data_IF_961555492466
#
_entry.id   IF_961555492466
#
_cell.length_a   1.000
_cell.length_b   1.000
_cell.length_c   1.000
_cell.angle_alpha   90.00
_cell.angle_beta   90.00
_cell.angle_gamma   90.00
#
_symmetry.space_group_name_H-M   'P 1'
#
loop_
_entity.id
_entity.type
_entity.pdbx_description
1 polymer ?
#
# COMPACT_ATOMS: atom_id res chain seq x y z
N UNK A 1 -80.93 2.91 -9.85
CA UNK A 1 -80.45 3.93 -9.82
C UNK A 1 -78.61 3.87 -9.80
N UNK A 2 -77.99 3.00 -8.85
CA UNK A 2 -76.77 2.88 -8.99
C UNK A 2 -75.60 2.32 -10.17
N UNK A 3 -76.27 1.72 -10.92
CA UNK A 3 -76.08 1.33 -12.42
C UNK A 3 -75.87 2.41 -13.57
N UNK A 4 -76.91 3.61 -13.44
CA UNK A 4 -77.13 4.63 -14.30
C UNK A 4 -76.24 5.22 -13.85
N UNK A 5 -75.28 5.86 -12.65
CA UNK A 5 -74.57 6.29 -11.99
C UNK A 5 -73.22 6.21 -12.66
N UNK A 6 -72.99 4.68 -12.08
CA UNK A 6 -71.86 3.62 -13.08
C UNK A 6 -72.09 4.52 -14.62
N UNK A 7 -72.77 4.57 -15.24
CA UNK A 7 -72.36 4.44 -16.43
C UNK A 7 -72.28 6.11 -17.26
N UNK A 8 -72.84 7.28 -16.18
CA UNK A 8 -72.56 8.31 -16.43
C UNK A 8 -71.08 8.67 -15.49
N UNK A 9 -70.45 7.97 -15.06
CA UNK A 9 -69.12 8.28 -14.45
C UNK A 9 -67.98 7.88 -15.38
N UNK A 10 -68.39 6.36 -16.15
CA UNK A 10 -67.83 6.19 -17.21
C UNK A 10 -67.55 6.59 -18.42
N UNK A 11 -68.81 7.41 -18.99
CA UNK A 11 -69.12 8.20 -20.16
C UNK A 11 -68.15 9.61 -19.87
N UNK A 12 -68.20 10.20 -18.55
CA UNK A 12 -67.42 10.89 -18.19
C UNK A 12 -65.70 10.92 -18.46
N UNK A 13 -65.22 9.82 -17.41
CA UNK A 13 -64.33 9.45 -17.61
C UNK A 13 -63.57 8.90 -19.18
N UNK A 14 -64.40 8.43 -19.98
CA UNK A 14 -63.71 8.34 -21.62
C UNK A 14 -63.92 9.71 -22.10
N UNK A 15 -64.61 10.63 -21.88
CA UNK A 15 -64.60 12.31 -22.76
C UNK A 15 -63.38 12.92 -21.77
N UNK A 16 -62.72 12.71 -20.94
CA UNK A 16 -61.47 13.46 -20.38
C UNK A 16 -60.41 12.57 -21.00
N UNK A 17 -60.61 10.79 -21.13
CA UNK A 17 -59.19 10.59 -22.00
C UNK A 17 -59.85 10.74 -23.47
N UNK A 18 -60.26 10.86 -24.23
CA UNK A 18 -60.61 11.33 -25.74
C UNK A 18 -59.77 12.76 -25.42
N UNK A 19 -60.26 13.54 -24.52
CA UNK A 19 -59.80 14.56 -24.45
C UNK A 19 -58.20 15.45 -24.32
N UNK A 20 -57.60 14.18 -23.18
CA UNK A 20 -55.95 14.08 -23.01
C UNK A 20 -55.77 13.30 -24.88
N UNK A 21 -55.88 12.27 -25.16
CA UNK A 21 -55.35 11.95 -26.10
C UNK A 21 -55.34 13.10 -27.41
N UNK A 22 -56.30 13.76 -27.67
CA UNK A 22 -56.77 14.72 -28.79
C UNK A 22 -55.81 16.09 -28.41
N UNK A 23 -54.99 16.32 -26.96
CA UNK A 23 -54.20 17.20 -26.57
C UNK A 23 -53.02 16.56 -26.75
N UNK A 24 -52.74 15.63 -26.71
CA UNK A 24 -51.16 15.01 -26.80
C UNK A 24 -50.74 14.29 -28.50
N UNK A 25 -52.01 14.30 -29.21
CA UNK A 25 -52.07 14.30 -30.81
C UNK A 25 -51.78 15.83 -31.47
N UNK A 26 -52.26 16.72 -30.90
CA UNK A 26 -52.00 17.99 -31.32
C UNK A 26 -50.63 18.24 -30.56
N UNK A 27 -49.76 18.41 -29.39
CA UNK A 27 -48.43 18.28 -29.10
C UNK A 27 -47.34 17.66 -30.38
N UNK A 28 -47.73 15.92 -30.86
CA UNK A 28 -47.07 15.82 -31.24
C UNK A 28 -47.05 16.24 -32.63
N UNK A 29 -48.38 16.76 -33.28
CA UNK A 29 -48.28 17.42 -34.62
C UNK A 29 -47.80 18.53 -34.65
N UNK A 30 -47.54 19.69 -33.97
CA UNK A 30 -46.03 20.46 -33.16
C UNK A 30 -44.77 19.96 -33.51
N UNK A 31 -44.73 18.93 -32.69
CA UNK A 31 -43.05 18.57 -32.61
C UNK A 31 -42.94 18.13 -33.70
N UNK A 32 -43.92 17.34 -34.39
CA UNK A 32 -42.99 16.59 -36.34
C UNK A 32 -42.63 17.91 -37.21
N UNK A 33 -43.46 19.27 -36.72
CA UNK A 33 -43.60 20.46 -37.89
C UNK A 33 -42.34 20.68 -37.41
N UNK A 34 -41.89 21.01 -36.08
CA UNK A 34 -40.75 22.02 -35.86
C UNK A 34 -39.39 20.98 -36.22
N UNK A 35 -39.55 20.01 -36.41
CA UNK A 35 -38.56 19.04 -36.80
C UNK A 35 -38.35 18.79 -38.24
N UNK A 36 -39.11 18.94 -39.23
CA UNK A 36 -39.23 19.52 -40.27
C UNK A 36 -38.53 20.55 -41.05
N UNK A 37 -39.07 21.15 -39.93
CA UNK A 37 -38.08 22.81 -39.79
C UNK A 37 -36.37 22.97 -39.92
N UNK A 38 -36.20 21.92 -38.72
CA UNK A 38 -34.83 21.60 -38.49
C UNK A 38 -34.38 20.90 -39.82
N UNK A 39 -35.17 19.75 -39.77
CA UNK A 39 -34.61 19.14 -41.01
C UNK A 39 -34.36 19.94 -42.30
N UNK A 40 -34.70 21.20 -42.47
CA UNK A 40 -35.23 21.71 -44.05
C UNK A 40 -33.80 23.17 -43.38
N UNK A 41 -33.61 23.47 -42.20
CA UNK A 41 -32.38 24.50 -41.75
C UNK A 41 -31.11 23.66 -41.98
N UNK A 42 -31.13 22.07 -41.70
CA UNK A 42 -29.61 21.48 -41.77
C UNK A 42 -29.40 21.19 -42.99
N UNK A 43 -30.33 21.35 -44.00
CA UNK A 43 -30.01 20.80 -45.51
C UNK A 43 -29.82 22.00 -45.96
N UNK A 44 -30.28 23.40 -45.79
CA UNK A 44 -29.71 24.67 -46.07
C UNK A 44 -28.34 24.71 -45.75
N UNK A 45 -28.12 24.52 -44.53
CA UNK A 45 -26.69 24.70 -43.81
C UNK A 45 -25.68 23.83 -44.20
N UNK A 46 -26.07 22.53 -44.94
CA UNK A 46 -25.34 21.34 -45.89
C UNK A 46 -24.70 22.22 -47.25
N UNK A 47 -26.01 22.77 -47.93
CA UNK A 47 -25.54 23.64 -49.39
C UNK A 47 -24.65 24.75 -48.99
N UNK A 48 -25.00 25.42 -48.06
CA UNK A 48 -23.88 26.75 -47.90
C UNK A 48 -22.53 26.25 -47.51
N UNK A 49 -22.20 24.90 -47.15
CA UNK A 49 -21.10 24.20 -46.67
C UNK A 49 -20.52 23.98 -47.80
N UNK A 50 -20.94 23.48 -48.94
CA UNK A 50 -20.97 23.08 -50.24
C UNK A 50 -20.78 23.50 -51.05
N UNK A 51 -20.99 24.93 -51.05
CA UNK A 51 -20.66 25.90 -51.76
C UNK A 51 -19.59 26.75 -51.64
N UNK A 52 -18.84 27.35 -50.17
CA UNK A 52 -17.67 27.55 -49.47
C UNK A 52 -16.55 26.37 -49.54
N UNK A 53 -17.18 24.80 -50.27
CA UNK A 53 -16.13 23.94 -50.20
C UNK A 53 -15.44 23.70 -51.85
N UNK A 54 -16.44 24.51 -52.60
CA UNK A 54 -16.04 24.50 -54.00
C UNK A 54 -16.52 22.53 -54.19
N UNK A 55 -16.94 22.08 -54.01
CA UNK A 55 -17.42 20.57 -54.45
C UNK A 55 -18.92 20.75 -54.89
N UNK A 56 -18.70 20.23 -56.43
CA UNK A 56 -19.86 20.32 -57.23
C UNK A 56 -21.13 18.97 -56.88
N UNK A 57 -22.19 19.71 -56.26
CA UNK A 57 -23.50 18.75 -55.96
C UNK A 57 -23.71 17.47 -56.87
N UNK A 58 -23.30 17.70 -57.78
CA UNK A 58 -23.67 16.26 -59.10
C UNK A 58 -23.06 15.29 -58.98
N UNK A 59 -21.80 15.29 -58.23
CA UNK A 59 -21.10 14.21 -58.11
C UNK A 59 -21.39 13.24 -56.82
N UNK A 60 -22.27 14.03 -56.00
CA UNK A 60 -23.09 12.85 -55.17
C UNK A 60 -24.05 12.23 -55.34
N UNK A 61 -23.79 11.24 -55.88
CA UNK A 61 -24.98 10.79 -56.78
C UNK A 61 -26.07 9.88 -55.56
N UNK A 62 -27.15 9.88 -55.65
CA UNK A 62 -28.23 9.28 -55.02
C UNK A 62 -28.55 9.65 -53.80
N UNK A 63 -29.63 9.38 -53.34
CA UNK A 63 -30.59 10.07 -52.68
C UNK A 63 -29.57 8.53 -51.40
N UNK A 64 -28.89 9.19 -50.31
CA UNK A 64 -28.56 8.19 -49.33
C UNK A 64 -29.74 8.16 -48.67
N UNK A 65 -30.39 6.13 -49.24
CA UNK A 65 -31.62 5.87 -48.76
C UNK A 65 -31.57 5.89 -47.08
N UNK A 66 -33.12 6.06 -46.58
CA UNK A 66 -32.93 5.60 -44.56
C UNK A 66 -32.06 4.84 -44.43
N UNK A 67 -32.36 3.35 -45.51
CA UNK A 67 -31.64 2.24 -45.46
C UNK A 67 -30.01 2.01 -45.08
N UNK A 68 -29.02 3.19 -46.00
CA UNK A 68 -27.83 3.35 -45.78
C UNK A 68 -27.35 4.64 -44.89
N UNK A 69 -27.93 4.75 -44.21
CA UNK A 69 -28.23 6.08 -43.24
C UNK A 69 -27.91 4.98 -42.21
N UNK A 70 -28.98 3.95 -41.97
CA UNK A 70 -29.50 2.94 -40.96
C UNK A 70 -27.85 2.13 -40.88
N UNK A 71 -27.47 1.36 -42.32
CA UNK A 71 -26.20 0.74 -42.37
C UNK A 71 -25.08 1.39 -42.34
N UNK A 72 -24.65 2.91 -42.37
CA UNK A 72 -23.67 3.42 -41.74
C UNK A 72 -23.74 3.20 -40.14
N UNK A 73 -24.78 4.33 -39.63
CA UNK A 73 -24.87 3.95 -38.10
C UNK A 73 -24.76 2.50 -37.47
N UNK A 74 -25.05 1.20 -38.24
CA UNK A 74 -24.84 0.12 -37.55
C UNK A 74 -23.67 -0.19 -37.98
N UNK A 75 -22.92 -0.30 -38.98
CA UNK A 75 -21.15 -0.39 -38.91
C UNK A 75 -20.75 0.69 -38.26
N UNK A 76 -20.72 2.08 -37.82
CA UNK A 76 -20.63 3.12 -36.80
C UNK A 76 -20.61 2.41 -35.55
N UNK A 77 -21.49 1.88 -35.24
CA UNK A 77 -22.02 1.04 -33.77
C UNK A 77 -21.11 0.24 -33.47
N UNK A 78 -21.33 -0.74 -34.59
CA UNK A 78 -20.53 -2.21 -34.36
C UNK A 78 -19.24 -1.90 -34.12
N UNK A 79 -18.57 -0.81 -34.88
CA UNK A 79 -17.02 -0.60 -34.78
C UNK A 79 -16.61 0.25 -33.18
N UNK A 80 -17.82 1.03 -32.73
CA UNK A 80 -17.26 1.50 -31.94
C UNK A 80 -17.97 1.32 -30.14
N UNK A 81 -18.68 -0.10 -30.23
CA UNK A 81 -18.83 -1.05 -29.40
C UNK A 81 -18.65 -2.03 -29.70
N UNK A 82 -17.91 -2.31 -30.76
CA UNK A 82 -16.80 -3.67 -30.55
C UNK A 82 -15.16 -2.88 -30.19
N UNK A 83 -14.88 -2.17 -29.87
CA UNK A 83 -14.02 -1.87 -29.33
C UNK A 83 -13.51 -2.10 -28.04
N UNK A 84 -12.20 -2.75 -27.28
CA UNK A 84 -12.43 -2.64 -25.98
C UNK A 84 -12.36 -1.53 -25.07
N UNK A 85 -12.63 -1.57 -23.71
CA UNK A 85 -12.90 -0.86 -23.11
C UNK A 85 -11.36 0.36 -22.37
N UNK A 86 -10.32 -0.45 -23.26
CA UNK A 86 -8.83 0.16 -23.05
C UNK A 86 -8.21 0.04 -24.50
N UNK A 87 -7.41 0.39 -24.80
CA UNK A 87 -6.38 0.48 -26.05
C UNK A 87 -5.42 -0.90 -25.82
N UNK A 88 -4.74 -1.71 -26.59
CA UNK A 88 -4.09 -2.55 -25.99
C UNK A 88 -2.19 -2.15 -25.58
N UNK A 89 -1.90 -0.87 -25.88
CA UNK A 89 -1.28 0.48 -25.59
C UNK A 89 -1.49 0.11 -23.70
N UNK A 90 -2.72 0.74 -23.72
CA UNK A 90 -3.15 1.23 -22.02
C UNK A 90 -3.52 -0.06 -21.39
N UNK A 91 -3.21 -1.19 -21.94
CA UNK A 91 -3.48 -3.13 -21.00
C UNK A 91 -2.10 -2.85 -20.87
N UNK A 92 -1.05 -2.72 -21.75
CA UNK A 92 0.09 -3.18 -20.93
C UNK A 92 0.73 -2.41 -19.94
N UNK A 93 0.12 -1.72 -19.91
CA UNK A 93 0.58 -0.13 -18.68
C UNK A 93 0.06 -1.05 -17.44
N UNK A 94 -1.09 -1.90 -17.40
CA UNK A 94 -2.30 -2.28 -16.80
C UNK A 94 -1.01 -3.98 -15.77
N UNK A 95 -1.59 -4.53 -14.67
CA UNK A 95 -1.59 -5.51 -14.27
C UNK A 95 -1.75 -6.59 -15.16
N UNK A 96 -0.51 -7.32 -15.33
CA UNK A 96 -0.68 -8.25 -16.73
C UNK A 96 -0.28 -9.86 -15.69
N UNK A 97 -0.58 -10.79 -16.54
CA UNK A 97 -0.04 -12.27 -16.08
C UNK A 97 1.41 -12.30 -15.56
N UNK A 98 2.22 -11.88 -16.31
CA UNK A 98 3.63 -11.63 -15.76
C UNK A 98 3.72 -10.80 -14.79
N UNK A 99 3.25 -10.09 -14.55
CA UNK A 99 3.28 -9.23 -13.45
C UNK A 99 3.13 -9.52 -12.45
N UNK A 100 2.06 -10.67 -11.81
CA UNK A 100 1.27 -11.51 -11.26
C UNK A 100 2.31 -12.63 -11.18
N UNK A 101 2.58 -13.30 -12.00
CA UNK A 101 3.64 -14.32 -11.44
C UNK A 101 4.81 -13.99 -10.99
N UNK A 102 5.62 -12.83 -11.62
CA UNK A 102 6.88 -11.87 -10.92
C UNK A 102 6.59 -11.64 -9.17
N UNK A 103 5.70 -11.22 -9.19
CA UNK A 103 5.28 -11.01 -7.68
C UNK A 103 4.91 -12.08 -6.68
N UNK A 104 3.93 -13.33 -7.52
CA UNK A 104 4.36 -14.61 -6.95
C UNK A 104 5.27 -15.04 -6.39
N UNK A 105 6.04 -15.38 -7.47
CA UNK A 105 7.77 -15.83 -7.14
C UNK A 105 8.44 -15.05 -6.33
N UNK A 106 8.43 -13.75 -6.20
CA UNK A 106 9.35 -12.53 -5.86
C UNK A 106 8.38 -13.40 -3.68
N UNK A 107 7.43 -12.85 -3.86
CA UNK A 107 6.71 -13.21 -2.56
C UNK A 107 6.73 -14.32 -2.05
N UNK A 108 7.12 -15.60 -2.76
CA UNK A 108 7.51 -16.93 -2.14
C UNK A 108 8.45 -17.07 -2.09
N UNK A 109 9.52 -16.52 -2.80
CA UNK A 109 11.35 -16.91 -2.35
C UNK A 109 11.37 -15.50 -1.38
N UNK A 110 10.49 -14.67 -0.76
CA UNK A 110 10.53 -14.58 0.81
C UNK A 110 10.60 -15.44 1.33
N UNK A 111 8.82 -15.74 1.55
CA UNK A 111 8.98 -17.26 2.34
C UNK A 111 9.66 -18.15 2.61
N UNK A 112 10.38 -18.89 1.52
CA UNK A 112 11.33 -19.71 1.80
C UNK A 112 12.62 -18.99 2.51
N UNK A 113 12.77 -17.83 2.33
CA UNK A 113 14.04 -17.65 3.09
C UNK A 113 13.89 -16.78 4.64
N UNK A 114 12.55 -16.45 4.76
CA UNK A 114 11.91 -16.14 6.14
C UNK A 114 12.20 -17.86 6.65
N UNK A 115 11.38 -18.98 6.31
CA UNK A 115 11.53 -20.58 7.01
C UNK A 115 12.89 -20.85 6.83
N UNK A 116 14.20 -20.37 5.91
CA UNK A 116 15.59 -21.26 5.69
C UNK A 116 16.20 -20.43 6.81
N UNK A 117 15.75 -19.51 6.26
CA UNK A 117 17.24 -18.18 6.82
C UNK A 117 17.13 -17.42 8.30
N UNK A 118 15.50 -16.82 8.44
CA UNK A 118 14.88 -16.15 9.19
C UNK A 118 14.42 -16.49 10.55
N UNK A 119 13.19 -17.83 10.30
CA UNK A 119 12.83 -18.64 10.99
C UNK A 119 12.83 -17.93 12.56
N UNK A 120 13.37 -18.41 14.07
CA UNK A 120 13.01 -17.69 15.46
C UNK A 120 14.69 -17.32 15.23
N UNK A 121 14.52 -16.01 16.30
CA UNK A 121 16.04 -15.24 16.95
C UNK A 121 16.60 -16.35 17.72
N UNK A 122 16.24 -17.34 17.97
CA UNK A 122 17.64 -18.45 18.76
C UNK A 122 16.72 -19.43 19.05
N UNK A 123 17.47 -20.82 18.75
CA UNK A 123 16.43 -21.98 18.58
C UNK A 123 15.84 -22.01 20.30
N UNK A 124 14.96 -22.51 20.14
CA UNK A 124 14.52 -22.72 21.50
C UNK A 124 12.76 -24.14 21.05
N UNK A 125 12.54 -24.54 22.39
CA UNK A 125 11.55 -25.63 22.46
C UNK A 125 10.25 -24.47 22.91
N UNK A 126 9.21 -24.39 22.29
CA UNK A 126 7.94 -23.91 22.55
C UNK A 126 7.01 -24.49 23.23
N UNK A 127 6.15 -25.08 24.35
CA UNK A 127 5.29 -25.92 24.61
C UNK A 127 3.93 -25.63 24.68
N UNK A 128 3.52 -25.72 24.03
CA UNK A 128 1.73 -25.52 23.45
C UNK A 128 0.98 -26.58 23.74
N UNK A 129 -0.32 -26.40 24.74
CA UNK A 129 -0.85 -27.63 24.56
C UNK A 129 -0.19 -28.78 25.37
N UNK A 130 0.63 -28.79 25.75
CA UNK A 130 2.08 -29.97 26.94
C UNK A 130 2.10 -30.64 25.70
N UNK A 131 2.55 -30.72 24.24
CA UNK A 131 3.60 -30.52 23.59
C UNK A 131 4.36 -29.50 22.95
N UNK A 132 6.24 -30.08 22.66
CA UNK A 132 7.27 -29.60 22.77
C UNK A 132 6.88 -29.29 21.05
N UNK A 133 7.09 -27.93 20.44
CA UNK A 133 7.86 -27.67 19.37
C UNK A 133 8.99 -27.49 19.41
N UNK A 134 10.52 -28.09 18.30
CA UNK A 134 11.58 -27.42 18.32
C UNK A 134 11.08 -26.52 17.35
N UNK A 135 11.90 -25.06 17.76
CA UNK A 135 12.07 -24.11 17.23
C UNK A 135 13.41 -23.72 16.56
N UNK A 136 14.07 -23.78 15.53
CA UNK A 136 15.64 -23.67 14.87
C UNK A 136 15.95 -22.11 15.19
N UNK A 137 16.90 -21.71 15.45
CA UNK A 137 17.32 -20.53 15.51
C UNK A 137 17.77 -20.53 14.48
N UNK A 138 17.59 -18.95 14.21
CA UNK A 138 18.71 -18.39 12.80
C UNK A 138 19.94 -18.20 12.46
N UNK A 139 20.03 -18.94 11.52
CA UNK A 139 21.59 -18.59 11.26
C UNK A 139 22.27 -17.10 11.19
N UNK A 140 21.70 -16.61 10.47
CA UNK A 140 21.46 -14.88 10.08
C UNK A 140 21.74 -14.02 11.47
N UNK A 141 20.81 -14.21 12.10
CA UNK A 141 20.72 -13.59 13.31
C UNK A 141 22.50 -14.07 14.54
N UNK A 142 22.39 -15.35 14.43
CA UNK A 142 23.36 -15.68 14.66
C UNK A 142 25.10 -15.69 14.74
N UNK A 143 24.76 -14.96 13.29
CA UNK A 143 25.91 -14.36 12.70
C UNK A 143 26.23 -12.89 12.95
N UNK A 144 24.70 -12.06 13.30
CA UNK A 144 24.76 -10.75 13.43
C UNK A 144 25.17 -10.66 14.97
N UNK A 145 24.77 -11.40 15.51
CA UNK A 145 25.23 -11.32 16.97
C UNK A 145 26.51 -11.85 17.13
N UNK A 146 27.50 -12.09 16.19
CA UNK A 146 28.73 -12.11 16.84
C UNK A 146 29.68 -11.27 16.42
N UNK A 147 28.88 -10.34 15.58
CA UNK A 147 30.22 -9.34 15.19
C UNK A 147 30.67 -8.37 16.19
N UNK A 148 29.75 -8.27 17.28
CA UNK A 148 30.02 -7.59 18.78
C UNK A 148 30.94 -8.39 19.17
N UNK A 149 31.08 -9.77 19.10
CA UNK A 149 32.10 -10.85 20.43
C UNK A 149 33.09 -11.28 19.81
N UNK A 150 34.14 -11.29 20.43
CA UNK A 150 35.66 -12.05 19.97
C UNK A 150 35.35 -13.49 20.00
N UNK A 151 36.34 -14.29 19.60
CA UNK A 151 36.47 -15.84 19.88
C UNK A 151 36.41 -16.39 20.80
N UNK A 152 36.31 -15.63 22.20
CA UNK A 152 36.42 -15.99 23.43
C UNK A 152 34.73 -15.49 24.04
N UNK A 153 33.89 -15.03 23.18
CA UNK A 153 32.59 -14.94 23.95
C UNK A 153 32.40 -13.84 24.64
N UNK A 154 33.42 -12.74 24.37
CA UNK A 154 33.77 -11.50 25.24
C UNK A 154 33.64 -10.67 24.22
N UNK A 155 32.39 -9.38 24.74
CA UNK A 155 32.50 -8.06 24.11
C UNK A 155 33.33 -7.50 23.64
N UNK A 156 33.47 -7.27 22.28
CA UNK A 156 34.39 -6.59 21.68
C UNK A 156 35.40 -5.27 21.83
N UNK A 157 36.29 -5.02 22.49
CA UNK A 157 37.04 -4.07 22.95
C UNK A 157 36.11 -2.43 22.56
N UNK A 158 36.37 -2.45 20.81
CA UNK A 158 35.36 -1.03 20.49
C UNK A 158 34.15 -0.89 20.85
N UNK A 159 33.23 -1.83 20.99
CA UNK A 159 32.35 -1.62 21.62
C UNK A 159 32.19 -1.20 23.23
N UNK A 160 33.08 -1.44 23.89
CA UNK A 160 33.23 -0.73 25.08
C UNK A 160 33.87 0.74 25.14
N UNK A 161 34.51 0.98 23.83
CA UNK A 161 34.94 2.60 23.92
C UNK A 161 34.20 3.20 23.29
N UNK A 162 33.20 2.88 22.32
CA UNK A 162 31.76 3.58 22.12
C UNK A 162 31.01 3.95 23.48
N UNK A 163 30.41 3.12 23.61
CA UNK A 163 30.18 2.50 25.26
C UNK A 163 30.70 4.04 26.30
N UNK A 164 31.68 4.11 26.46
CA UNK A 164 32.20 5.36 27.15
C UNK A 164 32.53 6.57 26.51
N UNK A 165 32.23 6.59 25.31
CA UNK A 165 32.54 8.35 24.36
C UNK A 165 30.81 8.80 24.09
N UNK A 166 29.98 7.38 24.18
CA UNK A 166 28.54 8.02 24.07
C UNK A 166 27.50 7.89 25.09
N UNK A 167 28.39 8.39 26.37
CA UNK A 167 27.15 7.69 27.73
C UNK A 167 26.49 8.63 27.97
N UNK A 168 25.56 8.01 28.48
CA UNK A 168 23.77 8.54 28.47
C UNK A 168 23.53 8.37 30.09
N UNK A 169 23.09 9.11 30.68
CA UNK A 169 22.66 9.31 31.82
C UNK A 169 21.16 8.31 32.24
N UNK A 170 20.27 7.93 30.98
CA UNK A 170 19.77 6.77 30.85
C UNK A 170 19.97 6.03 30.91
N UNK A 171 20.90 5.05 30.92
CA UNK A 171 21.52 3.49 30.97
C UNK A 171 21.69 2.95 31.92
N UNK A 172 20.81 3.00 33.37
CA UNK A 172 20.69 2.41 34.35
C UNK A 172 20.27 1.22 34.51
N UNK A 173 21.49 0.56 34.60
CA UNK A 173 21.56 -0.96 34.43
C UNK A 173 20.74 -1.86 35.62
N UNK A 174 20.39 -0.89 36.61
CA UNK A 174 19.85 -1.83 37.64
C UNK A 174 19.54 -0.66 38.76
N UNK A 175 18.15 -0.50 39.16
CA UNK A 175 17.56 0.15 40.07
C UNK A 175 16.80 -0.64 40.91
N UNK A 176 16.86 -0.13 42.16
CA UNK A 176 15.94 -1.12 43.30
C UNK A 176 15.19 -0.34 43.44
N UNK A 177 14.26 0.74 42.52
CA UNK A 177 12.95 1.42 43.02
C UNK A 177 12.06 0.82 41.40
N UNK A 178 12.28 -0.18 40.44
CA UNK A 178 11.54 -0.18 39.46
C UNK A 178 11.44 -1.62 39.53
N UNK A 179 10.45 -2.21 39.81
CA UNK A 179 9.65 -3.57 39.32
C UNK A 179 10.09 -4.15 37.97
N UNK A 180 10.69 -5.44 38.47
CA UNK A 180 11.11 -6.18 37.15
C UNK A 180 11.98 -5.47 35.91
N UNK A 181 12.47 -4.50 36.70
CA UNK A 181 14.02 -4.20 35.65
C UNK A 181 14.99 -4.67 36.10
N UNK A 182 16.21 -5.75 35.53
CA UNK A 182 17.39 -6.26 35.53
C UNK A 182 18.54 -6.12 34.60
N UNK A 183 19.48 -6.53 34.78
CA UNK A 183 20.37 -5.73 33.45
C UNK A 183 19.95 -6.51 32.15
N UNK A 184 19.67 -7.44 32.24
CA UNK A 184 19.35 -8.11 30.67
C UNK A 184 18.08 -7.28 30.03
N UNK A 185 17.00 -6.47 30.55
CA UNK A 185 15.46 -5.84 29.98
C UNK A 185 15.63 -4.75 30.16
N UNK A 186 16.79 -4.03 31.05
CA UNK A 186 17.14 -2.38 31.25
C UNK A 186 16.97 -1.10 30.12
N UNK A 187 17.27 -1.87 28.65
CA UNK A 187 16.96 -1.34 27.48
C UNK A 187 15.16 -1.03 26.74
N UNK A 188 14.61 -2.09 27.48
CA UNK A 188 13.49 -2.40 27.03
C UNK A 188 12.59 -1.30 27.77
N UNK A 189 12.78 -1.36 29.10
CA UNK A 189 12.71 -0.88 30.08
C UNK A 189 12.37 1.13 29.44
N UNK A 190 13.59 2.21 29.00
CA UNK A 190 14.09 2.88 28.77
C UNK A 190 13.54 3.39 27.63
N UNK A 191 12.34 4.40 27.78
CA UNK A 191 12.52 5.03 26.76
C UNK A 191 13.73 5.78 25.33
N UNK A 192 14.40 5.78 26.26
CA UNK A 192 15.57 6.65 25.11
C UNK A 192 16.43 5.57 24.47
N UNK A 193 16.07 4.00 24.32
CA UNK A 193 16.85 2.71 24.16
C UNK A 193 15.92 2.45 22.92
N UNK A 194 14.69 2.73 22.99
CA UNK A 194 13.99 2.67 21.54
C UNK A 194 14.70 3.36 20.58
N UNK A 195 14.91 2.12 19.14
CA UNK A 195 15.69 2.88 17.97
C UNK A 195 14.66 3.56 17.46
N UNK A 196 13.67 4.93 17.37
CA UNK A 196 12.56 5.52 16.47
C UNK A 196 13.15 6.84 16.92
N UNK A 197 11.84 7.43 15.68
CA UNK A 197 12.23 9.08 16.36
C UNK A 197 11.80 9.25 17.94
N UNK A 198 10.48 8.55 18.16
CA UNK A 198 10.22 8.60 19.38
C UNK A 198 11.45 8.56 20.83
N UNK A 199 11.97 7.40 20.82
CA UNK A 199 13.31 7.52 21.62
C UNK A 199 14.33 8.25 20.90
N UNK A 200 14.49 9.07 20.10
CA UNK A 200 15.48 9.86 20.06
C UNK A 200 15.26 11.02 20.53
N UNK A 201 13.46 11.18 20.33
CA UNK A 201 12.82 12.71 21.19
C UNK A 201 12.93 12.25 22.67
N UNK A 202 12.70 11.18 23.45
CA UNK A 202 13.00 11.01 24.79
C UNK A 202 14.38 10.74 25.06
N UNK A 203 15.39 10.34 24.53
CA UNK A 203 16.83 9.88 24.88
C UNK A 203 16.71 11.36 24.73
N UNK A 204 17.09 12.83 23.86
CA UNK A 204 17.34 14.04 23.51
C UNK A 204 16.91 14.65 24.86
N UNK A 205 15.97 14.66 25.31
CA UNK A 205 15.27 14.62 26.35
C UNK A 205 15.69 14.45 27.94
N UNK A 206 15.96 13.21 27.66
CA UNK A 206 16.76 12.35 29.17
C UNK A 206 18.23 12.99 29.31
N UNK A 207 18.70 13.07 28.26
CA UNK A 207 20.48 13.65 28.22
C UNK A 207 20.41 15.34 28.85
N UNK A 208 19.31 16.04 28.14
CA UNK A 208 19.39 17.33 28.52
C UNK A 208 19.06 17.70 29.89
N UNK A 209 17.68 17.04 30.15
CA UNK A 209 17.52 17.40 31.88
C UNK A 209 17.96 16.35 32.69
N UNK A 210 18.68 15.72 32.42
CA UNK A 210 18.95 14.74 33.16
C UNK A 210 18.28 13.44 34.11
N UNK A 211 17.34 13.34 33.32
CA UNK A 211 16.23 12.23 33.57
C UNK A 211 16.41 10.84 33.10
N UNK A 212 15.65 9.73 33.89
CA UNK A 212 15.57 8.39 32.97
C UNK A 212 14.13 8.46 32.92
N UNK A 213 13.85 8.18 31.71
CA UNK A 213 12.38 7.86 30.93
C UNK A 213 12.34 6.68 30.84
N UNK A 214 11.07 6.00 31.64
CA UNK A 214 10.98 4.33 31.33
C UNK A 214 9.42 3.89 31.33
N UNK A 215 8.71 3.11 30.99
CA UNK A 215 7.76 2.31 31.19
C UNK A 215 8.15 1.17 31.94
N UNK A 216 7.43 0.70 33.10
CA UNK A 216 8.06 -0.23 33.87
C UNK A 216 6.66 -0.75 33.48
N UNK A 217 7.11 -2.50 34.27
CA UNK A 217 6.07 -3.71 34.04
C UNK A 217 4.50 -3.56 34.08
N UNK A 218 4.10 -2.75 34.38
CA UNK A 218 2.27 -2.46 34.74
C UNK A 218 2.17 -1.46 33.27
N UNK A 219 3.12 -1.33 32.97
CA UNK A 219 3.10 -0.25 31.60
C UNK A 219 2.53 1.05 31.48
N UNK A 220 3.06 1.64 33.23
CA UNK A 220 3.10 2.92 33.15
C UNK A 220 3.85 3.70 33.26
N UNK A 221 4.28 5.23 32.81
CA UNK A 221 5.14 5.67 32.21
C UNK A 221 5.69 6.55 33.47
N UNK A 222 6.87 6.43 34.06
CA UNK A 222 7.80 6.78 34.88
C UNK A 222 8.91 7.94 34.52
N UNK A 223 9.12 9.26 35.27
CA UNK A 223 10.44 10.02 34.96
C UNK A 223 11.17 10.38 36.00
N UNK A 224 12.48 9.69 36.06
CA UNK A 224 13.28 10.14 37.17
C UNK A 224 14.33 11.06 37.19
N UNK A 225 14.45 11.75 38.33
CA UNK A 225 15.88 12.92 37.76
C UNK A 225 17.01 11.92 38.34
N UNK A 226 17.69 11.57 37.61
CA UNK A 226 19.16 11.29 37.64
C UNK A 226 20.44 11.79 38.44
N UNK A 227 20.43 13.02 37.43
CA UNK A 227 21.65 14.24 37.14
C UNK A 227 20.97 15.45 37.00
N UNK A 228 21.47 16.52 37.24
CA UNK A 228 20.98 18.09 37.11
C UNK A 228 21.25 18.22 35.69
N UNK A 229 20.10 18.71 35.19
CA UNK A 229 20.06 19.19 34.10
C UNK A 229 21.57 20.04 33.14
N UNK A 230 21.25 19.36 31.99
CA UNK A 230 22.89 20.75 31.25
C UNK A 230 22.01 20.69 29.80
N UNK A 231 22.02 21.83 29.76
CA UNK A 231 21.28 22.61 28.28
C UNK A 231 22.30 22.53 27.72
N UNK A 232 23.91 22.57 27.27
CA UNK A 232 24.35 22.52 26.21
C UNK A 232 24.55 21.65 25.68
N UNK A 233 24.12 20.54 25.98
CA UNK A 233 23.79 18.94 25.78
C UNK A 233 22.39 19.08 24.72
N UNK A 234 21.95 19.92 24.69
CA UNK A 234 20.93 19.97 23.44
C UNK A 234 21.98 19.67 21.89
N UNK A 235 23.26 20.21 21.88
CA UNK A 235 23.83 20.38 20.33
C UNK A 235 24.50 19.22 20.02
N UNK A 236 24.88 18.07 20.38
CA UNK A 236 25.21 17.11 20.89
C UNK A 236 24.87 15.66 21.28
N UNK A 237 23.24 15.98 21.71
CA UNK A 237 22.73 14.81 22.86
C UNK A 237 21.71 14.24 21.17
N UNK A 238 22.11 14.61 20.14
CA UNK A 238 21.65 13.52 18.79
C UNK A 238 22.23 12.54 18.85
N UNK A 239 23.81 12.98 18.48
CA UNK A 239 25.06 12.35 18.29
C UNK A 239 25.64 11.33 19.50
N UNK A 240 25.40 11.69 20.67
CA UNK A 240 25.17 10.68 22.03
C UNK A 240 23.91 10.01 22.30
N UNK A 241 23.10 9.81 21.53
CA UNK A 241 22.38 8.92 21.30
C UNK A 241 22.53 7.52 20.28
N UNK A 242 22.45 8.62 19.24
CA UNK A 242 22.73 7.46 18.09
C UNK A 242 23.83 6.32 18.49
N UNK A 243 25.20 7.20 18.80
CA UNK A 243 26.45 6.41 19.19
C UNK A 243 25.93 5.19 21.02
N UNK A 244 25.36 6.26 21.58
CA UNK A 244 24.67 4.99 22.08
C UNK A 244 24.11 3.63 22.19
N UNK A 245 22.83 4.21 20.88
CA UNK A 245 22.18 2.71 20.47
C UNK A 245 23.01 2.19 19.65
N UNK A 246 23.86 2.73 18.82
CA UNK A 246 24.94 2.07 17.98
C UNK A 246 25.52 1.29 18.75
N UNK A 247 26.66 1.23 19.90
CA UNK A 247 27.16 0.48 20.89
C UNK A 247 26.50 -0.99 21.37
N UNK A 248 25.27 -0.37 22.11
CA UNK A 248 23.79 -1.39 22.23
C UNK A 248 23.86 -2.10 21.60
N UNK A 249 23.12 -1.99 20.37
CA UNK A 249 23.13 -3.16 18.82
C UNK A 249 24.02 -3.84 18.89
N UNK A 250 25.79 -3.58 19.40
CA UNK A 250 26.47 -4.59 19.30
C UNK A 250 26.77 -5.90 20.40
N UNK A 251 26.34 -5.30 21.67
CA UNK A 251 26.35 -5.82 22.82
C UNK A 251 26.06 -7.52 22.74
N UNK A 252 25.86 -7.76 23.72
CA UNK A 252 25.66 -9.73 23.53
C UNK A 252 24.19 -9.30 23.57
N UNK A 253 22.91 -8.55 24.75
CA UNK A 253 21.75 -8.77 24.33
C UNK A 253 21.44 -7.81 23.39
N UNK A 254 21.86 -7.02 22.89
CA UNK A 254 21.45 -6.19 21.90
C UNK A 254 20.06 -4.84 22.15
N UNK A 255 19.59 -4.43 21.23
CA UNK A 255 18.64 -2.97 21.35
C UNK A 255 17.17 -3.54 21.15
N UNK A 256 16.11 -3.57 21.66
CA UNK A 256 14.64 -3.79 21.37
C UNK A 256 14.43 -3.40 19.43
N UNK A 257 13.62 -4.02 19.04
CA UNK A 257 12.89 -3.00 17.89
C UNK A 257 12.42 -2.22 18.22
N UNK A 258 11.74 -1.26 17.11
CA UNK A 258 11.53 0.20 16.62
C UNK A 258 10.37 -0.14 17.26
N UNK A 259 9.55 0.94 18.11
CA UNK A 259 7.97 0.81 19.24
C UNK A 259 7.80 -0.15 19.76
N UNK A 260 8.69 -0.67 20.50
CA UNK A 260 8.60 -2.00 21.42
C UNK A 260 8.59 -1.32 22.50
N UNK A 261 8.87 -0.34 23.37
CA UNK A 261 8.88 0.43 24.44
C UNK A 261 7.38 1.14 23.98
N UNK A 262 6.58 1.40 23.57
CA UNK A 262 5.33 1.91 23.81
C UNK A 262 4.34 0.73 23.58
N UNK A 263 5.15 -0.74 22.84
CA UNK A 263 3.90 -1.59 22.86
C UNK A 263 4.10 -2.34 24.47
N UNK A 264 4.92 -1.58 25.21
CA UNK A 264 5.01 -2.05 26.68
C UNK A 264 3.67 -1.04 27.59
N UNK A 265 3.56 -0.47 27.28
CA UNK A 265 2.43 0.23 27.41
C UNK A 265 0.51 -0.14 27.10
N UNK A 266 1.08 -1.24 26.61
CA UNK A 266 -0.54 -2.05 26.74
C UNK A 266 -0.60 -3.13 27.09
N UNK A 267 -1.40 -3.06 28.85
CA UNK A 267 -1.18 -4.17 29.29
C UNK A 267 -2.70 -5.00 29.32
N UNK A 268 -3.12 -5.29 28.18
CA UNK A 268 -4.26 -5.86 27.43
C UNK A 268 -4.02 -7.60 26.77
N UNK A 269 -4.72 -8.32 26.69
CA UNK A 269 -4.73 -9.17 25.82
C UNK A 269 -4.18 -10.60 27.21
N UNK A 270 -3.88 -12.23 26.72
CA UNK A 270 -3.97 -13.09 27.37
C UNK A 270 -3.01 -14.01 26.51
N UNK A 271 -1.53 -13.74 26.26
CA UNK A 271 -1.15 -14.78 25.29
C UNK A 271 0.19 -16.01 25.91
N UNK A 272 0.11 -16.98 25.26
CA UNK A 272 0.59 -17.85 25.53
C UNK A 272 0.15 -18.79 27.34
N UNK A 273 1.38 -19.86 27.71
CA UNK A 273 0.99 -20.17 29.36
C UNK A 273 0.93 -20.05 30.13
N UNK A 274 1.83 -18.42 30.33
CA UNK A 274 1.36 -17.40 30.86
C UNK A 274 1.04 -16.42 31.21
N UNK A 275 -0.47 -16.62 30.11
CA UNK A 275 -1.21 -15.53 30.30
C UNK A 275 -0.53 -14.20 29.66
N UNK A 276 0.11 -14.02 29.22
CA UNK A 276 0.69 -12.13 28.86
C UNK A 276 0.61 -11.41 28.40
N UNK A 277 0.41 -10.12 28.77
CA UNK A 277 -0.11 -9.17 28.65
C UNK A 277 0.72 -8.85 26.99
N UNK A 278 0.11 -8.07 25.61
CA UNK A 278 1.09 -7.64 24.81
C UNK A 278 2.41 -7.24 25.38
N UNK A 279 2.39 -6.25 26.59
CA UNK A 279 3.50 -5.58 27.40
C UNK A 279 4.02 -6.44 27.86
N UNK A 280 4.18 -7.58 28.27
CA UNK A 280 5.19 -8.43 28.80
C UNK A 280 4.95 -9.25 27.78
N UNK A 281 4.60 -9.37 26.56
CA UNK A 281 5.30 -10.45 25.60
C UNK A 281 6.13 -9.84 24.86
N UNK A 282 6.10 -8.45 24.99
CA UNK A 282 7.30 -7.83 23.77
C UNK A 282 8.65 -8.07 24.64
N UNK A 283 8.41 -7.72 25.83
CA UNK A 283 9.39 -8.01 27.16
C UNK A 283 10.23 -8.95 27.30
N UNK A 284 9.45 -10.24 26.77
CA UNK A 284 9.68 -11.49 26.99
C UNK A 284 10.05 -11.47 25.70
N UNK A 285 9.43 -11.37 24.64
CA UNK A 285 10.83 -11.27 23.03
C UNK A 285 11.65 -11.13 23.04
N UNK A 286 12.10 -9.70 23.27
CA UNK A 286 12.97 -8.76 23.40
C UNK A 286 14.19 -9.69 24.45
N UNK A 287 14.03 -10.45 25.56
CA UNK A 287 14.73 -11.02 26.47
C UNK A 287 15.17 -12.57 25.50
N UNK A 288 14.22 -12.99 24.96
CA UNK A 288 14.86 -14.09 24.14
C UNK A 288 15.33 -14.04 22.67
N UNK A 289 15.84 -12.69 22.54
CA UNK A 289 16.59 -12.16 21.42
C UNK A 289 15.99 -11.67 20.09
N UNK A 290 14.41 -11.49 20.23
CA UNK A 290 13.57 -10.45 18.98
C UNK A 290 14.29 -9.41 19.19
N UNK A 291 15.72 -9.04 18.68
CA UNK A 291 16.00 -7.45 19.07
C UNK A 291 16.22 -6.88 17.41
N UNK A 292 16.76 -5.92 17.73
CA UNK A 292 17.29 -4.74 16.18
C UNK A 292 17.78 -5.63 15.48
N UNK A 293 18.91 -6.69 15.46
CA UNK A 293 19.65 -7.72 14.67
C UNK A 293 18.77 -8.66 14.29
N UNK A 294 17.63 -8.93 15.23
CA UNK A 294 16.60 -9.78 14.59
C UNK A 294 15.83 -9.44 13.00
N UNK A 295 15.69 -7.98 13.75
CA UNK A 295 15.12 -7.63 12.94
C UNK A 295 15.60 -7.15 11.19
N UNK A 296 17.16 -6.94 11.64
CA UNK A 296 17.95 -6.26 9.95
C UNK A 296 17.51 -8.19 9.69
N UNK A 297 17.69 -9.00 10.09
CA UNK A 297 17.22 -10.24 9.63
C UNK A 297 15.95 -10.32 8.98
N UNK A 298 14.66 -10.03 9.53
CA UNK A 298 13.78 -10.45 9.10
C UNK A 298 13.67 -9.27 7.77
N UNK A 299 14.24 -8.40 7.80
CA UNK A 299 14.60 -7.60 6.47
C UNK A 299 14.85 -8.28 5.16
N UNK A 300 15.54 -9.44 5.82
CA UNK A 300 16.41 -9.95 4.46
C UNK A 300 15.04 -10.54 3.21
N UNK A 301 14.15 -10.59 4.05
CA UNK A 301 12.65 -10.94 2.97
C UNK A 301 12.06 -10.00 2.48
N UNK A 302 12.39 -8.11 2.93
CA UNK A 302 11.41 -7.47 2.19
C UNK A 302 13.06 -6.69 1.17
N UNK A 303 14.39 -7.42 1.60
CA UNK A 303 15.38 -7.45 0.58
C UNK A 303 15.94 -8.02 -0.44
N UNK A 304 14.91 -9.28 -0.70
CA UNK A 304 14.57 -10.50 -1.78
C UNK A 304 13.52 -9.44 -2.64
N UNK A 305 11.90 -9.64 -2.17
CA UNK A 305 11.44 -8.81 -3.13
C UNK A 305 11.59 -7.66 -3.73
N UNK A 306 12.14 -6.76 -2.89
CA UNK A 306 12.49 -5.51 -3.58
C UNK A 306 13.61 -5.41 -4.86
N UNK A 307 14.75 -6.51 -4.40
CA UNK A 307 15.61 -7.05 -5.65
C UNK A 307 15.13 -7.85 -7.14
N UNK A 308 14.00 -8.67 -6.73
CA UNK A 308 13.52 -9.41 -7.92
C UNK A 308 12.07 -8.44 -8.74
N UNK A 309 11.43 -7.60 -7.67
CA UNK A 309 10.48 -6.52 -8.23
C UNK A 309 11.23 -5.30 -8.73
N UNK A 310 12.31 -5.00 -8.88
CA UNK A 310 13.16 -3.81 -9.28
C UNK A 310 13.53 -4.43 -10.54
N UNK A 311 14.58 -5.40 -10.17
CA UNK A 311 15.19 -5.90 -11.50
C UNK A 311 13.81 -6.24 -12.83
N UNK A 312 12.61 -6.52 -12.62
CA UNK A 312 12.11 -7.27 -13.45
C UNK A 312 11.58 -5.88 -13.83
N UNK A 313 11.08 -4.84 -13.17
CA UNK A 313 10.34 -3.74 -13.92
C UNK A 313 11.77 -2.88 -14.59
N UNK A 314 12.69 -2.99 -14.03
CA UNK A 314 13.85 -2.14 -14.72
C UNK A 314 13.62 -2.53 -16.24
N UNK A 315 14.00 -4.37 -16.38
CA UNK A 315 13.67 -4.60 -17.87
C UNK A 315 12.90 -4.52 -18.30
N UNK A 316 11.73 -4.24 -17.96
CA UNK A 316 10.21 -4.25 -18.45
C UNK A 316 9.16 -3.31 -18.52
N UNK A 317 9.41 -1.77 -17.43
CA UNK A 317 9.02 -0.92 -17.54
C UNK A 317 9.05 -0.46 -19.14
N UNK A 318 7.76 0.49 -19.58
CA UNK A 318 7.73 0.83 -20.81
C UNK A 318 8.28 2.50 -20.82
N UNK A 319 9.61 2.60 -21.70
CA UNK A 319 10.41 3.49 -20.94
C UNK A 319 9.73 4.97 -21.73
N UNK A 320 9.78 6.12 -20.79
CA UNK A 320 9.38 7.41 -20.56
C UNK A 320 10.33 8.14 -21.93
N UNK A 321 10.37 7.41 -22.63
CA UNK A 321 11.78 8.17 -23.42
C UNK A 321 11.60 8.28 -24.56
N UNK A 322 10.62 8.37 -25.07
CA UNK A 322 10.47 9.25 -26.78
C UNK A 322 10.15 10.68 -26.33
N UNK A 323 11.05 11.27 -26.73
CA UNK A 323 10.87 13.00 -26.24
C UNK A 323 9.77 13.50 -27.13
N UNK A 324 9.63 13.00 -28.35
CA UNK A 324 8.50 13.43 -29.29
C UNK A 324 7.11 13.38 -28.62
N UNK A 325 6.91 12.49 -27.75
CA UNK A 325 5.88 12.29 -27.01
C UNK A 325 5.10 13.77 -26.47
N UNK A 326 3.83 13.87 -26.38
CA UNK A 326 3.17 15.17 -25.84
C UNK A 326 3.64 14.95 -24.31
N UNK A 327 3.64 16.33 -23.33
CA UNK A 327 4.30 16.15 -21.81
C UNK A 327 3.07 15.01 -21.22
N UNK A 328 1.63 15.56 -21.36
CA UNK A 328 0.23 14.20 -21.09
C UNK A 328 0.89 12.86 -21.14
N UNK A 329 1.23 12.60 -21.93
CA UNK A 329 1.27 10.94 -22.65
C UNK A 329 2.63 10.48 -21.85
N UNK A 330 3.74 11.02 -21.82
CA UNK A 330 4.96 11.15 -20.65
C UNK A 330 4.41 11.55 -19.28
N UNK A 331 4.05 11.48 -18.71
CA UNK A 331 2.93 11.59 -17.53
C UNK A 331 2.26 10.60 -16.94
N UNK A 332 1.18 10.42 -18.19
CA UNK A 332 0.53 9.20 -18.11
C UNK A 332 1.52 7.74 -17.95
N UNK A 333 2.20 7.63 -19.16
CA UNK A 333 3.07 6.53 -18.90
C UNK A 333 3.79 6.51 -17.54
N UNK A 334 4.11 7.58 -16.81
CA UNK A 334 5.30 7.46 -15.88
C UNK A 334 3.97 7.07 -14.74
N UNK A 335 3.00 7.94 -14.59
CA UNK A 335 2.18 7.33 -13.56
C UNK A 335 1.22 6.09 -13.66
N UNK A 336 1.46 5.43 -14.53
CA UNK A 336 0.62 4.21 -14.30
C UNK A 336 1.94 2.97 -14.04
N UNK A 337 3.18 3.58 -15.03
CA UNK A 337 4.56 2.39 -14.53
C UNK A 337 4.34 2.40 -13.05
N UNK A 338 4.43 3.58 -12.85
CA UNK A 338 5.23 3.51 -10.94
C UNK A 338 3.22 3.14 -10.53
N UNK A 339 2.25 2.84 -10.70
CA UNK A 339 0.96 2.67 -9.55
C UNK A 339 1.12 0.77 -10.37
N UNK A 340 1.51 0.71 -11.55
CA UNK A 340 1.34 -0.97 -11.83
C UNK A 340 2.75 -1.71 -10.62
N UNK A 341 4.11 -0.50 -10.52
CA UNK A 341 4.75 -1.41 -9.76
C UNK A 341 4.70 -1.28 -8.39
N UNK A 342 3.88 -0.26 -7.82
CA UNK A 342 3.30 -0.18 -6.37
C UNK A 342 2.66 -1.80 -6.20
N UNK A 343 1.16 -2.07 -7.24
CA UNK A 343 0.76 -3.07 -7.12
C UNK A 343 1.01 -4.48 -7.12
N UNK A 344 2.34 -4.78 -8.20
CA UNK A 344 2.94 -5.80 -7.89
C UNK A 344 4.04 -6.12 -6.82
N UNK A 345 4.21 -5.08 -5.75
CA UNK A 345 4.59 -5.17 -4.57
C UNK A 345 4.27 -5.27 -3.51
N UNK A 346 2.56 -4.69 -3.73
CA UNK A 346 1.40 -5.12 -3.06
C UNK A 346 1.49 -6.87 -2.91
N UNK A 347 0.64 -7.31 -4.02
CA UNK A 347 1.08 -8.57 -4.37
C UNK A 347 1.75 -9.27 -3.92
N UNK A 348 3.06 -8.79 -4.41
CA UNK A 348 4.42 -9.76 -3.54
C UNK A 348 4.35 -10.04 -1.99
N UNK A 349 4.39 -8.89 -1.17
CA UNK A 349 3.89 -8.73 0.36
C UNK A 349 3.13 -9.16 0.98
N UNK A 350 1.18 -9.41 -0.27
CA UNK A 350 0.37 -9.92 0.48
C UNK A 350 0.62 -11.99 0.36
N UNK A 351 1.54 -12.42 -0.66
CA UNK A 351 1.79 -13.43 -0.74
C UNK A 351 2.97 -14.07 0.58
N UNK A 352 3.84 -13.10 0.75
CA UNK A 352 5.31 -13.03 1.79
C UNK A 352 4.38 -12.83 3.68
N UNK A 353 3.07 -12.24 3.41
CA UNK A 353 2.46 -11.98 4.29
C UNK A 353 1.56 -13.64 5.03
N UNK A 354 1.18 -14.27 3.81
CA UNK A 354 0.31 -15.54 3.72
C UNK A 354 0.98 -16.53 4.04
N UNK A 355 2.39 -16.46 4.07
CA UNK A 355 3.66 -17.65 4.13
C UNK A 355 4.32 -17.50 5.32
N UNK A 356 3.99 -15.94 5.82
CA UNK A 356 4.54 -15.60 7.56
C UNK A 356 3.70 -16.35 8.55
N UNK A 357 1.92 -16.66 7.96
CA UNK A 357 0.85 -16.84 8.80
C UNK A 357 0.94 -18.44 9.22
N UNK A 358 1.22 -19.08 7.41
CA UNK A 358 1.41 -20.36 7.60
C UNK A 358 3.00 -21.00 8.45
N UNK A 359 4.01 -19.84 8.58
CA UNK A 359 5.05 -20.08 9.53
C UNK A 359 4.45 -20.09 10.70
N UNK A 360 3.91 -18.75 11.52
CA UNK A 360 3.00 -19.04 12.64
C UNK A 360 3.04 -19.65 13.34
N UNK A 361 1.51 -20.16 12.12
CA UNK A 361 0.88 -21.40 12.07
C UNK A 361 1.30 -22.92 12.78
N UNK A 362 2.66 -23.34 11.18
CA UNK A 362 3.54 -24.16 11.69
C UNK A 362 4.22 -24.33 13.15
N UNK A 363 4.41 -22.84 13.97
CA UNK A 363 5.00 -23.08 14.58
C UNK A 363 3.98 -22.93 15.99
N UNK A 364 2.67 -23.57 16.04
CA UNK A 364 1.94 -23.41 16.78
C UNK A 364 1.67 -22.16 17.40
N UNK A 365 1.60 -21.11 16.33
CA UNK A 365 1.51 -19.66 16.86
C UNK A 365 2.52 -19.06 17.59
N UNK A 366 3.26 -19.62 17.64
CA UNK A 366 4.97 -19.12 18.45
C UNK A 366 5.13 -17.29 17.58
N UNK A 367 5.00 -16.65 18.50
CA UNK A 367 5.16 -15.13 18.18
C UNK A 367 6.61 -15.33 17.96
N UNK A 368 7.58 -15.52 18.45
CA UNK A 368 8.75 -15.42 17.74
C UNK A 368 8.75 -15.63 16.36
N UNK A 369 8.12 -15.98 15.66
CA UNK A 369 8.04 -16.84 14.28
C UNK A 369 7.57 -15.56 13.34
N UNK A 370 6.52 -14.59 13.71
CA UNK A 370 6.20 -13.33 13.34
C UNK A 370 7.27 -12.78 12.83
N UNK A 371 7.01 -12.26 11.39
CA UNK A 371 8.57 -11.44 10.63
C UNK A 371 7.65 -9.81 10.66
N UNK A 372 8.40 -8.98 11.84
CA UNK A 372 7.01 -7.81 11.39
C UNK A 372 8.02 -6.93 10.16
N UNK A 373 8.90 -7.57 10.03
CA UNK A 373 9.50 -6.51 8.56
C UNK A 373 8.84 -6.61 7.36
N UNK A 374 8.17 -7.67 7.14
CA UNK A 374 7.32 -8.08 5.98
C UNK A 374 5.42 -7.66 6.26
N UNK A 375 5.56 -7.96 7.69
CA UNK A 375 4.16 -7.03 8.13
C UNK A 375 3.93 -5.79 7.87
N UNK A 376 5.19 -5.01 8.04
CA UNK A 376 5.40 -3.18 8.28
C UNK A 376 5.21 -3.12 6.52
N UNK A 377 5.89 -3.72 6.14
CA UNK A 377 5.91 -3.24 4.40
C UNK A 377 5.02 -3.46 3.46
N UNK A 378 4.38 -4.84 4.02
CA UNK A 378 2.69 -4.86 3.59
C UNK A 378 1.63 -3.85 3.58
N UNK A 379 1.40 -3.30 5.35
CA UNK A 379 1.09 -2.28 5.76
C UNK A 379 0.70 -1.18 4.82
N UNK A 380 2.24 -0.73 5.08
CA UNK A 380 2.88 0.21 3.95
C UNK A 380 2.33 0.48 2.57
N UNK A 381 2.33 -0.61 1.84
CA UNK A 381 1.64 -1.21 0.57
C UNK A 381 0.28 -0.99 0.55
N UNK A 382 -0.53 -1.41 1.63
CA UNK A 382 -2.01 -1.48 1.44
C UNK A 382 -2.51 -0.11 1.84
N UNK A 383 -1.83 0.80 2.31
CA UNK A 383 -1.79 2.21 2.49
C UNK A 383 -1.80 3.06 1.19
N UNK A 384 -0.67 2.51 0.90
CA UNK A 384 -0.37 3.35 -0.94
C UNK A 384 -1.10 2.87 -1.48
N UNK A 385 -1.69 2.25 -1.93
CA UNK A 385 -2.83 1.68 -2.57
C UNK A 385 -4.39 1.95 -2.32
N UNK A 386 -4.60 2.69 -0.95
CA UNK A 386 -5.79 3.26 -0.42
C UNK A 386 -5.64 4.06 -0.93
N UNK A 387 -4.75 5.21 -0.84
CA UNK A 387 -4.12 5.99 -1.55
C UNK A 387 -4.09 6.24 -2.73
N UNK A 388 -3.61 5.51 -3.98
CA UNK A 388 -3.84 5.89 -5.10
C UNK A 388 -5.39 4.97 -5.29
N UNK A 389 -6.18 4.43 -4.59
CA UNK A 389 -7.20 4.09 -5.41
C UNK A 389 -8.39 5.39 -4.87
N UNK A 390 -8.16 6.25 -3.82
CA UNK A 390 -8.88 7.62 -3.15
C UNK A 390 -8.65 8.55 -4.18
N UNK A 391 -7.64 8.72 -4.75
CA UNK A 391 -7.02 9.52 -5.24
C UNK A 391 -7.70 9.95 -6.56
N UNK A 392 -8.17 11.22 -7.03
CA UNK A 392 -9.25 12.37 -8.01
C UNK A 392 -8.18 12.11 -9.37
N UNK A 393 -6.92 12.10 -9.22
CA UNK A 393 -6.02 12.08 -10.46
C UNK A 393 -6.74 10.64 -11.34
N UNK A 394 -6.97 9.61 -10.75
CA UNK A 394 -7.96 8.45 -11.45
C UNK A 394 -9.13 9.62 -12.74
N UNK A 395 -9.18 10.23 -12.74
CA UNK A 395 -10.50 10.67 -13.64
C UNK A 395 -9.65 11.12 -15.06
N UNK A 396 -8.54 12.06 -14.26
CA UNK A 396 -7.09 12.58 -15.80
C UNK A 396 -6.86 11.23 -16.18
N UNK A 397 -6.48 10.51 -15.54
CA UNK A 397 -5.62 9.09 -16.46
C UNK A 397 -6.53 8.53 -17.31
N UNK A 398 -8.37 8.12 -16.29
CA UNK A 398 -9.37 7.62 -17.63
C UNK A 398 -9.51 8.75 -18.83
N UNK A 399 -9.36 9.81 -18.62
CA UNK A 399 -9.67 10.97 -19.44
C UNK A 399 -8.80 10.63 -20.82
N UNK A 400 -7.49 10.68 -20.79
CA UNK A 400 -6.48 10.12 -21.26
C UNK A 400 -6.67 8.57 -22.20
N UNK A 401 -7.21 7.11 -21.32
CA UNK A 401 -7.64 6.29 -21.82
C UNK A 401 -8.58 6.20 -23.49
N UNK A 402 -9.69 7.06 -22.65
CA UNK A 402 -10.58 7.72 -23.40
C UNK A 402 -10.30 7.94 -24.49
N UNK A 403 -9.46 9.39 -24.50
CA UNK A 403 -8.91 9.58 -25.78
C UNK A 403 -8.02 8.78 -26.80
N UNK A 404 -7.28 8.09 -26.37
CA UNK A 404 -6.63 6.69 -26.84
C UNK A 404 -7.48 6.08 -27.69
N UNK A 405 -8.76 5.62 -27.33
CA UNK A 405 -9.53 4.82 -27.53
C UNK A 405 -10.61 5.51 -28.75
N UNK A 406 -10.64 7.35 -28.74
CA UNK A 406 -11.32 8.09 -29.67
C UNK A 406 -10.44 7.68 -30.79
N UNK A 407 -9.34 8.05 -30.56
CA UNK A 407 -8.06 8.33 -31.60
C UNK A 407 -8.10 6.67 -32.45
N UNK A 408 -7.91 5.74 -31.60
CA UNK A 408 -7.81 4.22 -32.58
C UNK A 408 -8.93 4.07 -33.21
N UNK A 409 -10.49 4.06 -32.49
CA UNK A 409 -11.54 4.52 -33.53
C UNK A 409 -11.64 5.19 -34.63
N UNK A 410 -11.21 6.50 -34.59
CA UNK A 410 -11.43 7.36 -35.83
C UNK A 410 -10.41 6.92 -36.91
N UNK A 411 -9.44 6.35 -36.57
CA UNK A 411 -8.43 5.29 -37.38
C UNK A 411 -8.89 4.31 -37.79
N UNK A 412 -9.84 3.58 -37.32
CA UNK A 412 -10.28 2.13 -38.44
C UNK A 412 -11.54 2.89 -39.08
N UNK A 413 -12.16 3.57 -38.39
CA UNK A 413 -12.98 4.36 -39.19
C UNK A 413 -12.54 4.81 -41.06
N UNK A 414 -11.21 5.40 -40.82
CA UNK A 414 -10.81 6.27 -41.98
C UNK A 414 -10.26 5.25 -42.79
N UNK A 415 -10.08 3.90 -42.20
CA UNK A 415 -8.92 2.84 -43.23
C UNK A 415 -10.66 1.89 -43.48
N UNK A 416 -11.78 1.97 -42.98
CA UNK A 416 -12.71 1.71 -43.62
C UNK A 416 -13.70 1.84 -44.74
N UNK A 417 -13.45 3.43 -44.31
CA UNK A 417 -13.84 4.33 -45.78
C UNK A 417 -13.50 4.45 -46.90
N UNK A 418 -11.92 3.67 -46.97
CA UNK A 418 -11.09 4.05 -47.92
C UNK A 418 -11.10 2.77 -48.59
#
# INVERSE_FOLDING_TARGET
MEDFHSLSNRISGLQEDIFAVKKQTSVLASDIKEDDRKLEELNNRIKSLFDKAGIDESNISSESTIDDIQQINTEIDSILFSVNSKTEADKALDVNNVDLLVACLAGGLAVLVDFVLVKVPKTMDIKLNGEKVHCEGSPLTTILKKIGTTNDGKEAKWIKTLEKWFHVNYDASVKENIPGMYPKNHRVYSLGHDPSILGLIWGIKDIVSGTFSYIDKNGVLHIDKVIEPDLKKIFYAPFLWLGHIISDVFTKQGIPIPGTSVLRMFQVGSFGEKERTIGELVTYMYEQGYDLRHLATMSTCRLVINIVVNIYYFLTMHKESNPTLPLFERDYIRVKNEQKKKKIFFIAYSVAVAGNIGKVAAYQGNPFAINIAIWYQFVREAVTQTVIYFDEGKYSIKAIENRHLIDETFELLLKTSQ
#
